data_IF_127083125278
#
_entry.id   IF_127083125278
#
_cell.length_a   1.000
_cell.length_b   1.000
_cell.length_c   1.000
_cell.angle_alpha   90.00
_cell.angle_beta   90.00
_cell.angle_gamma   90.00
#
_symmetry.space_group_name_H-M   'P 1'
#
loop_
_entity.id
_entity.type
_entity.pdbx_description
1 polymer ?
#
# COMPACT_ATOMS: atom_id res chain seq x y z
N UNK A 1 -3.55 -5.99 -34.25
CA UNK A 1 -3.65 -6.56 -32.73
C UNK A 1 -2.34 -6.70 -31.91
N UNK A 2 -1.76 -5.70 -31.18
CA UNK A 2 -0.52 -6.52 -31.04
C UNK A 2 -0.99 -7.07 -29.67
N UNK A 3 -0.49 -8.42 -29.55
CA UNK A 3 -0.44 -9.47 -28.51
C UNK A 3 0.20 -8.79 -27.11
N UNK A 4 -0.46 -8.43 -26.14
CA UNK A 4 0.11 -7.76 -24.66
C UNK A 4 1.31 -9.20 -24.35
N UNK A 5 2.53 -8.56 -24.65
CA UNK A 5 3.55 -9.18 -25.09
C UNK A 5 4.19 -9.03 -23.50
N UNK A 6 3.88 -9.96 -22.16
CA UNK A 6 4.48 -9.71 -20.77
C UNK A 6 5.69 -10.17 -20.57
N UNK A 7 6.65 -8.73 -20.07
CA UNK A 7 7.77 -8.98 -19.25
C UNK A 7 8.07 -10.24 -18.77
N UNK A 8 8.99 -11.00 -18.48
CA UNK A 8 9.23 -12.12 -16.99
C UNK A 8 9.30 -11.03 -15.99
N UNK A 9 8.72 -11.83 -15.22
CA UNK A 9 8.79 -11.58 -13.89
C UNK A 9 9.87 -10.93 -13.20
N UNK A 10 10.72 -10.17 -12.58
CA UNK A 10 11.90 -9.65 -11.44
C UNK A 10 11.17 -10.56 -10.14
N UNK A 11 12.40 -10.94 -9.47
CA UNK A 11 12.48 -10.76 -7.80
C UNK A 11 11.76 -9.14 -7.24
N UNK A 12 12.08 -8.30 -7.91
CA UNK A 12 11.52 -7.05 -7.11
C UNK A 12 9.91 -7.26 -7.81
N UNK A 13 9.96 -7.41 -8.72
CA UNK A 13 8.28 -7.24 -8.93
C UNK A 13 7.70 -8.10 -8.13
N UNK A 14 8.22 -8.93 -7.90
CA UNK A 14 7.16 -10.26 -7.37
C UNK A 14 7.40 -9.87 -5.74
N UNK A 15 8.48 -8.52 -5.12
CA UNK A 15 8.28 -8.35 -3.76
C UNK A 15 7.66 -7.18 -3.50
N UNK A 16 7.15 -6.33 -4.80
CA UNK A 16 6.23 -5.22 -4.49
C UNK A 16 4.92 -5.90 -4.68
N UNK A 17 4.43 -6.76 -5.60
CA UNK A 17 3.41 -7.38 -5.74
C UNK A 17 3.24 -7.98 -4.27
N UNK A 18 3.99 -8.72 -3.69
CA UNK A 18 3.19 -9.06 -1.91
C UNK A 18 3.56 -8.29 -0.80
N UNK A 19 4.38 -6.44 -1.07
CA UNK A 19 3.98 -5.44 -0.09
C UNK A 19 2.86 -4.96 -0.34
N UNK A 20 2.40 -4.78 -1.69
CA UNK A 20 0.87 -4.36 -1.94
C UNK A 20 0.01 -5.80 -1.50
N UNK A 21 0.11 -6.24 -1.82
CA UNK A 21 -0.99 -7.80 -0.95
C UNK A 21 -1.12 -7.63 0.21
N UNK A 22 0.00 -7.47 0.82
CA UNK A 22 0.21 -7.53 2.32
C UNK A 22 -0.31 -6.02 2.72
N UNK A 23 -0.41 -4.99 1.93
CA UNK A 23 -0.71 -3.63 2.79
C UNK A 23 -2.41 -4.07 2.10
N UNK A 24 -3.28 -4.12 1.27
CA UNK A 24 -4.35 -3.95 1.30
C UNK A 24 -4.66 -5.13 2.17
N UNK A 25 -4.18 -6.13 2.84
CA UNK A 25 -4.91 -7.07 3.64
C UNK A 25 -4.86 -5.80 5.38
N UNK A 26 -4.19 -4.97 5.50
CA UNK A 26 -4.39 -3.83 6.37
C UNK A 26 -5.28 -3.20 6.59
N UNK A 27 -5.83 -2.93 5.14
CA UNK A 27 -6.90 -1.78 5.36
C UNK A 27 -8.18 -2.84 4.68
N UNK A 28 -8.83 -3.81 4.45
CA UNK A 28 -9.49 -4.90 4.69
C UNK A 28 -10.49 -4.90 5.98
N UNK A 29 -9.64 -5.11 6.89
CA UNK A 29 -10.42 -5.54 8.12
C UNK A 29 -12.15 -4.73 8.36
N UNK A 30 -11.47 -3.24 8.39
CA UNK A 30 -12.34 -1.93 8.80
C UNK A 30 -13.05 -2.22 7.68
N UNK A 31 -12.65 -2.28 6.16
CA UNK A 31 -13.71 -2.19 5.35
C UNK A 31 -14.94 -3.26 5.50
N UNK A 32 -14.87 -4.89 5.14
CA UNK A 32 -15.38 -5.87 5.50
C UNK A 32 -16.26 -5.37 6.33
N UNK A 33 -15.53 -5.25 7.60
CA UNK A 33 -16.73 -5.08 8.67
C UNK A 33 -18.05 -3.91 8.61
N UNK A 34 -18.19 -2.85 7.38
CA UNK A 34 -18.56 -2.14 7.48
C UNK A 34 -19.86 -2.50 5.82
N UNK A 35 -18.87 -2.27 5.01
CA UNK A 35 -19.57 -2.62 3.95
C UNK A 35 -19.55 -4.27 3.58
N UNK A 36 -19.96 -4.96 4.44
CA UNK A 36 -19.94 -6.39 4.27
C UNK A 36 -20.05 -7.11 5.85
N UNK A 37 -21.14 -6.25 6.88
CA UNK A 37 -21.45 -6.72 8.25
C UNK A 37 -21.78 -8.23 8.45
N UNK A 38 -22.26 -9.02 7.23
CA UNK A 38 -22.09 -10.16 7.36
C UNK A 38 -20.94 -11.11 7.77
N UNK A 39 -19.67 -10.88 6.89
CA UNK A 39 -18.66 -10.83 7.32
C UNK A 39 -18.11 -10.84 9.01
N UNK A 40 -18.76 -10.29 9.33
CA UNK A 40 -18.22 -10.27 11.15
C UNK A 40 -18.24 -11.55 12.01
N UNK A 41 -19.48 -12.28 11.21
CA UNK A 41 -19.70 -13.70 11.87
C UNK A 41 -18.39 -14.73 11.80
N UNK A 42 -18.15 -14.31 10.41
CA UNK A 42 -16.39 -15.79 9.89
C UNK A 42 -15.27 -15.23 11.14
N UNK A 43 -15.19 -14.52 11.90
CA UNK A 43 -13.91 -13.76 12.98
C UNK A 43 -12.82 -13.36 11.59
N UNK A 44 -12.80 -13.48 10.44
CA UNK A 44 -11.71 -12.84 9.20
C UNK A 44 -11.45 -11.51 10.37
N UNK A 45 -12.28 -10.83 10.34
CA UNK A 45 -12.19 -9.15 10.29
C UNK A 45 -11.51 -9.25 11.42
N UNK A 46 -11.87 -9.57 12.77
CA UNK A 46 -11.28 -10.01 14.10
C UNK A 46 -9.81 -10.26 13.79
N UNK A 47 -9.31 -11.08 13.12
CA UNK A 47 -8.41 -12.17 13.40
C UNK A 47 -7.39 -11.03 12.15
N UNK A 48 -7.58 -10.36 11.61
CA UNK A 48 -6.49 -9.16 10.40
C UNK A 48 -6.76 -7.94 11.29
N UNK A 49 -7.73 -7.86 12.25
CA UNK A 49 -7.20 -6.76 13.39
C UNK A 49 -6.55 -6.74 13.97
N UNK A 50 -6.17 -7.90 14.55
CA UNK A 50 -5.49 -8.48 15.65
C UNK A 50 -3.97 -8.85 15.37
N UNK A 51 -3.73 -8.91 13.53
CA UNK A 51 -2.13 -9.07 13.16
C UNK A 51 -1.96 -7.62 11.95
N UNK A 52 -2.82 -6.49 12.09
CA UNK A 52 -2.49 -5.49 11.37
C UNK A 52 -1.57 -4.86 11.50
N UNK A 53 -0.79 -4.65 12.83
CA UNK A 53 0.65 -3.89 13.13
C UNK A 53 1.56 -5.36 12.10
N UNK A 54 1.88 -6.28 12.36
CA UNK A 54 2.59 -7.41 11.98
C UNK A 54 2.47 -7.48 10.32
N UNK A 55 1.71 -7.69 9.68
CA UNK A 55 0.84 -7.22 8.27
C UNK A 55 1.49 -6.14 7.74
N UNK A 56 1.55 -4.89 8.33
CA UNK A 56 1.66 -3.00 7.98
C UNK A 56 3.57 -3.07 8.06
N UNK A 57 3.96 -4.00 9.30
CA UNK A 57 5.28 -4.31 9.26
C UNK A 57 6.07 -5.22 7.91
N UNK A 58 5.15 -6.60 7.49
CA UNK A 58 5.59 -6.88 6.62
C UNK A 58 5.63 -6.70 5.13
N UNK A 59 4.32 -5.66 4.92
CA UNK A 59 3.98 -4.57 3.95
C UNK A 59 5.20 -3.73 3.62
N UNK A 60 5.68 -2.77 4.75
CA UNK A 60 7.04 -2.46 4.43
C UNK A 60 8.65 -2.98 4.25
N UNK A 61 8.41 -4.32 5.04
CA UNK A 61 10.06 -4.79 4.94
C UNK A 61 10.07 -5.00 3.35
N UNK A 62 8.92 -6.08 2.46
CA UNK A 62 8.99 -6.05 1.38
C UNK A 62 8.75 -4.65 0.20
N UNK A 63 8.50 -3.29 0.88
CA UNK A 63 8.39 -2.40 -0.23
C UNK A 63 9.77 -1.52 0.11
N UNK A 64 10.75 -2.15 1.15
CA UNK A 64 12.16 -1.82 1.27
C UNK A 64 12.86 -2.50 0.73
N UNK A 65 12.49 -3.62 0.48
CA UNK A 65 13.04 -5.14 -0.62
C UNK A 65 13.56 -4.70 -1.74
N UNK A 66 12.11 -4.25 -2.19
CA UNK A 66 11.54 -4.10 -3.66
C UNK A 66 12.56 -2.98 -4.41
N UNK A 67 12.28 -1.72 -2.95
CA UNK A 67 12.90 -0.34 -3.52
C UNK A 67 14.77 -0.73 -3.61
N UNK A 68 15.31 -1.20 -2.58
CA UNK A 68 16.60 -1.62 -2.70
C UNK A 68 17.10 -2.50 -3.57
N UNK A 69 16.32 -3.17 -4.41
CA UNK A 69 16.80 -4.09 -5.44
C UNK A 69 17.03 -3.05 -6.30
N UNK A 70 16.08 -2.15 -7.24
CA UNK A 70 15.65 -0.76 -7.72
C UNK A 70 16.81 -0.17 -7.65
N UNK A 71 17.15 0.20 -6.40
CA UNK A 71 18.44 1.41 -5.96
C UNK A 71 19.63 0.89 -6.94
N UNK A 72 19.62 -0.57 -6.51
CA UNK A 72 21.34 -0.70 -7.20
C UNK A 72 20.87 -0.96 -8.70
N UNK A 73 19.71 -1.81 -9.15
CA UNK A 73 19.53 -1.91 -10.50
C UNK A 73 19.67 -0.25 -11.58
N UNK A 74 19.37 0.67 -11.19
CA UNK A 74 19.18 1.91 -11.63
C UNK A 74 20.34 3.03 -11.60
N UNK A 75 21.10 2.15 -10.68
CA UNK A 75 22.42 3.15 -9.94
C UNK A 75 21.91 4.53 -9.67
N UNK A 76 20.52 4.31 -8.82
CA UNK A 76 20.31 5.70 -7.86
C UNK A 76 21.42 7.13 -7.60
N UNK A 77 21.28 7.49 -8.09
CA UNK A 77 22.20 8.71 -7.49
C UNK A 77 21.76 9.89 -6.31
N UNK A 78 21.91 9.65 -5.13
CA UNK A 78 21.40 10.15 -3.82
C UNK A 78 21.73 12.03 -4.00
N UNK A 79 22.89 12.09 -4.97
CA UNK A 79 22.86 13.76 -5.01
C UNK A 79 22.14 14.75 -5.84
N UNK A 80 21.96 13.61 -6.88
CA UNK A 80 21.28 13.64 -8.12
C UNK A 80 19.48 14.26 -8.11
N UNK A 81 19.18 15.72 -7.55
CA UNK A 81 17.84 16.33 -7.65
C UNK A 81 17.17 15.42 -8.84
N UNK A 82 17.25 15.61 -10.28
CA UNK A 82 16.41 15.07 -10.52
C UNK A 82 16.34 13.16 -11.04
N UNK A 83 16.97 12.43 -10.06
CA UNK A 83 16.61 11.26 -9.91
C UNK A 83 15.97 10.91 -8.59
N UNK A 84 15.41 12.24 -7.97
CA UNK A 84 14.66 12.38 -6.84
C UNK A 84 12.87 12.40 -7.65
N UNK A 85 13.40 13.52 -8.65
CA UNK A 85 12.17 14.20 -9.42
C UNK A 85 11.37 12.62 -10.42
N UNK A 86 12.45 11.74 -11.17
CA UNK A 86 12.10 10.82 -11.91
C UNK A 86 11.22 9.63 -10.98
N UNK A 87 12.05 9.28 -9.43
CA UNK A 87 11.46 8.01 -8.84
C UNK A 87 10.42 8.51 -7.64
N UNK A 88 9.70 10.25 -7.88
CA UNK A 88 9.63 10.75 -6.57
C UNK A 88 8.21 9.94 -5.97
N UNK A 89 7.18 9.33 -7.11
CA UNK A 89 6.07 8.64 -6.55
C UNK A 89 6.36 7.47 -5.66
N UNK A 90 7.84 6.20 -5.87
CA UNK A 90 8.07 5.40 -5.45
C UNK A 90 8.65 6.12 -4.07
N UNK A 91 9.87 6.96 -3.91
CA UNK A 91 10.78 7.69 -3.02
C UNK A 91 9.10 7.71 -1.44
N UNK A 92 8.15 8.98 -2.06
CA UNK A 92 7.17 9.28 -1.42
C UNK A 92 6.58 8.26 -1.13
N UNK A 93 5.98 6.77 -1.48
CA UNK A 93 5.45 6.27 -1.08
C UNK A 93 6.05 5.28 0.29
N UNK A 94 7.42 5.25 -0.54
CA UNK A 94 8.29 4.79 0.74
C UNK A 94 8.59 5.57 2.19
N UNK A 95 8.83 6.60 1.81
CA UNK A 95 8.50 7.70 3.04
C UNK A 95 7.40 7.59 4.22
N UNK A 96 6.08 7.56 3.34
CA UNK A 96 4.85 7.00 3.95
C UNK A 96 5.18 6.00 4.94
N UNK A 97 5.21 4.62 4.22
CA UNK A 97 5.41 3.15 5.01
C UNK A 97 6.71 3.50 6.06
N UNK A 98 7.62 4.42 5.57
CA UNK A 98 8.70 4.77 6.69
C UNK A 98 8.09 5.46 8.08
N UNK A 99 7.30 6.33 7.98
CA UNK A 99 6.43 6.85 8.86
C UNK A 99 5.66 6.17 9.71
N UNK A 100 4.52 5.19 9.11
CA UNK A 100 4.01 4.52 9.38
C UNK A 100 5.01 3.12 10.10
N UNK A 101 5.97 2.95 9.57
CA UNK A 101 6.21 2.02 10.38
C UNK A 101 6.92 1.91 11.37
N UNK A 102 7.71 2.91 11.68
CA UNK A 102 8.65 3.69 12.73
C UNK A 102 7.58 3.82 14.17
N UNK A 103 6.19 4.47 13.56
CA UNK A 103 4.80 4.70 14.56
C UNK A 103 4.29 4.22 14.97
N UNK A 104 4.76 2.58 14.46
CA UNK A 104 3.98 1.43 14.48
C UNK A 104 3.91 0.63 15.69
N UNK A 105 4.37 1.19 17.35
CA UNK A 105 5.23 1.05 18.34
C UNK A 105 4.53 1.79 19.73
N UNK A 106 3.99 1.06 20.87
CA UNK A 106 3.19 1.19 22.22
C UNK A 106 3.65 2.52 22.24
N UNK A 107 5.25 2.97 22.21
CA UNK A 107 5.74 4.50 23.02
C UNK A 107 5.23 5.03 22.56
N UNK A 108 5.00 5.48 20.39
CA UNK A 108 4.68 6.50 19.52
C UNK A 108 3.31 6.47 19.62
N UNK A 109 2.47 5.42 20.02
CA UNK A 109 0.79 5.57 20.74
C UNK A 109 0.52 6.31 21.57
N UNK A 110 1.68 6.06 22.88
CA UNK A 110 1.81 6.69 24.18
C UNK A 110 1.75 7.97 23.84
N UNK A 111 3.04 8.70 23.19
CA UNK A 111 3.31 9.91 23.18
C UNK A 111 2.88 10.93 22.25
N UNK A 112 2.64 10.52 20.88
CA UNK A 112 1.74 11.27 20.12
C UNK A 112 0.00 11.46 20.29
N UNK A 113 -0.61 10.39 21.30
CA UNK A 113 -2.19 10.26 21.65
C UNK A 113 -2.80 10.17 20.10
N UNK A 114 -3.56 11.41 20.00
CA UNK A 114 -4.39 11.61 19.04
C UNK A 114 -3.64 11.77 17.65
N UNK A 115 -2.72 12.37 17.25
CA UNK A 115 -1.84 13.02 16.77
C UNK A 115 -1.28 11.38 15.95
N UNK A 116 -1.32 10.51 16.36
CA UNK A 116 -1.14 8.76 16.22
C UNK A 116 -1.96 8.50 15.37
N UNK A 117 -3.30 8.63 15.23
CA UNK A 117 -4.45 8.16 14.55
C UNK A 117 -4.36 9.37 12.87
N UNK A 118 -3.88 10.53 13.40
CA UNK A 118 -3.79 11.25 12.29
C UNK A 118 -2.37 10.63 11.23
N UNK A 119 -1.37 10.71 12.13
CA UNK A 119 -0.40 10.16 11.17
C UNK A 119 -0.94 8.64 10.65
N UNK A 120 -1.40 7.69 11.46
CA UNK A 120 -1.68 6.21 10.70
C UNK A 120 -2.60 6.69 9.60
N UNK A 121 -3.53 8.12 9.34
CA UNK A 121 -4.20 8.12 8.34
C UNK A 121 -3.62 8.43 6.94
N UNK A 122 -2.01 8.83 6.92
CA UNK A 122 -1.33 8.60 5.76
C UNK A 122 -1.29 7.50 5.11
N UNK A 123 -1.60 6.27 5.61
CA UNK A 123 -1.99 5.28 5.01
C UNK A 123 -3.04 5.44 3.42
N UNK A 124 -3.97 6.34 3.86
CA UNK A 124 -4.91 6.54 2.83
C UNK A 124 -4.27 6.74 1.64
N UNK A 125 -3.59 8.34 1.81
CA UNK A 125 -2.88 8.95 0.97
C UNK A 125 -1.72 8.37 0.14
N UNK A 126 -1.08 7.21 1.28
CA UNK A 126 -0.42 5.99 0.52
C UNK A 126 -0.73 5.38 -0.50
N UNK A 127 -2.33 4.78 -0.31
CA UNK A 127 -3.10 4.15 -1.06
C UNK A 127 -2.71 4.79 -2.58
N UNK A 128 -3.58 6.03 -2.51
CA UNK A 128 -3.20 6.60 -4.35
C UNK A 128 -2.25 6.76 -4.45
N UNK A 129 -1.35 7.28 -3.84
CA UNK A 129 0.36 7.36 -4.27
C UNK A 129 0.74 5.95 -4.57
N UNK A 130 0.32 4.65 -4.28
CA UNK A 130 0.92 3.60 -4.32
C UNK A 130 0.29 3.07 -5.35
N UNK A 131 -1.27 3.41 -6.15
CA UNK A 131 -1.56 2.96 -7.35
C UNK A 131 -1.46 3.87 -8.38
N UNK A 132 -0.70 4.85 -8.41
CA UNK A 132 -0.41 5.57 -9.24
C UNK A 132 1.19 5.30 -9.14
N UNK A 133 2.02 4.91 -8.52
CA UNK A 133 3.53 4.14 -8.74
C UNK A 133 3.14 3.07 -9.73
N UNK A 134 2.16 2.32 -9.35
CA UNK A 134 2.18 1.06 -9.87
C UNK A 134 1.97 1.37 -11.44
N UNK A 135 1.03 2.10 -11.81
CA UNK A 135 0.47 2.61 -12.69
C UNK A 135 1.67 3.37 -13.75
N UNK A 136 2.24 4.46 -13.61
CA UNK A 136 3.25 5.20 -13.83
C UNK A 136 4.25 3.99 -14.30
N UNK A 137 5.28 3.29 -13.35
CA UNK A 137 6.05 2.76 -13.75
C UNK A 137 5.80 1.21 -14.65
N UNK A 138 4.73 0.60 -14.98
CA UNK A 138 4.22 -0.50 -15.67
C UNK A 138 3.81 0.06 -16.70
N UNK A 139 3.27 1.49 -17.17
CA UNK A 139 2.81 1.77 -18.56
C UNK A 139 3.92 1.36 -19.62
N UNK A 140 4.89 1.32 -19.58
CA UNK A 140 5.86 0.92 -19.96
C UNK A 140 6.49 -0.73 -20.03
N UNK A 141 6.33 -1.46 -19.25
CA UNK A 141 6.74 -2.52 -19.36
C UNK A 141 5.98 -3.52 -18.13
N UNK A 142 4.51 -3.96 -18.79
CA UNK A 142 3.68 -4.74 -18.49
C UNK A 142 4.11 -6.20 -18.29
N UNK A 143 4.09 -6.77 -16.64
CA UNK A 143 4.32 -7.89 -15.82
C UNK A 143 3.05 -8.69 -16.28
N UNK A 144 2.67 -9.85 -16.31
CA UNK A 144 1.58 -10.46 -15.45
C UNK A 144 0.54 -9.87 -13.99
N UNK A 145 1.66 -9.63 -13.48
CA UNK A 145 1.24 -9.21 -12.10
C UNK A 145 1.08 -7.95 -11.44
N UNK A 146 1.38 -6.63 -13.28
CA UNK A 146 0.92 -5.49 -13.17
C UNK A 146 -0.86 -5.34 -12.94
N UNK A 147 -1.37 -6.11 -13.92
CA UNK A 147 -2.89 -6.03 -14.15
C UNK A 147 -3.68 -6.43 -12.65
N UNK A 148 -3.37 -7.33 -12.12
CA UNK A 148 -3.70 -8.33 -10.89
C UNK A 148 -3.23 -7.34 -9.93
N UNK A 149 -2.61 -5.99 -9.32
CA UNK A 149 -2.02 -5.45 -8.81
C UNK A 149 -3.35 -4.03 -8.66
N UNK A 150 -2.93 -3.57 -10.39
CA UNK A 150 -3.86 -2.91 -10.14
C UNK A 150 -5.91 -2.71 -10.20
N UNK A 151 -5.63 -3.93 -10.46
CA UNK A 151 -7.23 -3.90 -9.73
C UNK A 151 -7.29 -4.59 -8.88
N UNK A 152 -6.49 -4.82 -7.81
CA UNK A 152 -6.40 -5.30 -6.33
C UNK A 152 -6.48 -4.02 -5.83
N UNK A 153 -5.89 -2.66 -6.68
CA UNK A 153 -5.50 -1.73 -5.88
C UNK A 153 -7.23 -0.60 -6.02
N UNK A 154 -7.73 -0.85 -6.99
CA UNK A 154 -9.06 -0.53 -7.41
C UNK A 154 -9.94 -0.77 -6.87
N UNK A 155 -10.57 -2.05 -6.38
CA UNK A 155 -11.35 -3.04 -5.69
C UNK A 155 -11.17 -2.00 -4.25
N UNK A 156 -9.71 -2.04 -3.76
CA UNK A 156 -9.76 -1.71 -2.42
C UNK A 156 -9.70 -0.35 -2.03
N UNK A 157 -9.37 0.41 -3.56
CA UNK A 157 -10.42 2.26 -3.41
C UNK A 157 -11.50 2.28 -2.93
N UNK A 158 -12.19 1.59 -4.42
CA UNK A 158 -13.59 1.73 -4.21
C UNK A 158 -14.30 1.10 -3.20
N UNK A 159 -13.92 0.22 -2.69
CA UNK A 159 -14.41 -0.31 -1.21
C UNK A 159 -14.25 0.85 -0.01
N UNK A 160 -12.99 1.24 -0.36
CA UNK A 160 -12.72 2.15 0.82
C UNK A 160 -13.72 3.69 0.53
N UNK A 161 -14.06 4.04 -0.68
CA UNK A 161 -14.72 5.15 -0.96
C UNK A 161 -16.31 5.07 -0.40
N UNK A 162 -16.91 3.92 -1.04
CA UNK A 162 -18.06 3.35 -0.08
C UNK A 162 -18.37 3.27 0.67
N UNK A 163 -17.11 2.76 1.78
CA UNK A 163 -17.30 2.58 3.14
C UNK A 163 -17.10 4.30 4.20
N UNK A 164 -16.49 5.34 3.22
CA UNK A 164 -17.06 6.56 3.20
C UNK A 164 -17.97 7.04 3.41
N UNK A 165 -19.06 6.71 2.05
CA UNK A 165 -20.51 7.00 2.09
C UNK A 165 -21.14 6.75 2.58
N UNK A 166 -20.93 5.62 3.40
CA UNK A 166 -21.97 4.60 4.61
C UNK A 166 -21.54 5.75 5.67
N UNK A 167 -20.16 5.67 5.80
CA UNK A 167 -19.98 6.41 7.58
C UNK A 167 -21.05 7.90 6.88
N UNK A 168 -21.01 8.66 6.21
CA UNK A 168 -21.36 9.88 6.01
C UNK A 168 -22.65 9.74 6.06
N UNK A 169 -23.61 8.90 5.66
CA UNK A 169 -24.69 8.94 5.17
C UNK A 169 -25.48 8.32 6.60
N UNK A 170 -24.98 7.51 7.50
CA UNK A 170 -25.34 7.32 9.13
C UNK A 170 -25.19 8.34 10.04
N UNK A 171 -24.16 9.60 9.32
CA UNK A 171 -24.28 10.42 10.54
C UNK A 171 -25.73 11.49 10.30
N UNK A 172 -25.80 11.77 9.12
CA UNK A 172 -27.27 12.57 8.77
C UNK A 172 -28.45 12.46 9.72
#
# INVERSE_FOLDING_TARGET
>A
MQLLEFDPVSFAAVLGFLAVGAYILTLLPTTLRIVFPATTKSGIPKWLLKYRRWIGLLSFCLAVGHAYIYFKQRNFDLLDIKTYWFYFQGVSTLTIFTLLAITSNHWSMKKLKKNWKKLQQLTYLAMFLLTWHIWAIMAHHWTYLTPIGIVAMLIIIVLFLYRQWIVQYSRE
#
